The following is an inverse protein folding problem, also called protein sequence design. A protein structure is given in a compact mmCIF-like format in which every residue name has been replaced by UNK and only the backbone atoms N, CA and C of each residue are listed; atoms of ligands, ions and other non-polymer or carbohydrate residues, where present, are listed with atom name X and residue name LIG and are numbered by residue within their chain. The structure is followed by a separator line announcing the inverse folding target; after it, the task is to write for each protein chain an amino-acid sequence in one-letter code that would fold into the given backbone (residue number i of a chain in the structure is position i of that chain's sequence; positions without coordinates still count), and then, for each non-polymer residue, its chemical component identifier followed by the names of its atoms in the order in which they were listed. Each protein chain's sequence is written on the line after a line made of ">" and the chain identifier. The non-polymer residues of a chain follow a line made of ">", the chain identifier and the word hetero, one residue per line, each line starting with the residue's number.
data_IF_877582978353
#
_entry.id   IF_877582978353
#
_cell.length_a   1.000
_cell.length_b   1.000
_cell.length_c   1.000
_cell.angle_alpha   90.00
_cell.angle_beta   90.00
_cell.angle_gamma   90.00
#
_symmetry.space_group_name_H-M   'P 1'
#
loop_
_entity.id
_entity.type
_entity.pdbx_description
1 polymer ?
#
# COMPACT_ATOMS: atom_id res chain seq x y z
N UNK A 1 -28.66 2.29 5.37
CA UNK A 1 -27.88 1.24 4.25
C UNK A 1 -26.61 1.45 4.57
N UNK A 2 -25.34 1.08 5.05
CA UNK A 2 -24.05 1.16 4.86
C UNK A 2 -23.85 0.68 3.78
N UNK A 3 -23.18 1.57 2.68
CA UNK A 3 -22.46 0.95 1.43
C UNK A 3 -20.99 1.49 1.62
N UNK A 4 -20.14 -0.06 0.64
CA UNK A 4 -18.73 0.56 0.48
C UNK A 4 -18.55 1.27 -0.33
N UNK A 5 -17.42 2.32 -0.68
CA UNK A 5 -17.96 3.43 -1.30
C UNK A 5 -16.21 3.78 -1.52
N UNK A 6 -16.14 4.00 -2.87
CA UNK A 6 -14.18 4.43 -2.93
C UNK A 6 -13.92 5.54 -2.99
N UNK A 7 -15.51 6.49 -2.31
CA UNK A 7 -14.86 8.05 -2.03
C UNK A 7 -16.01 8.55 -0.83
N UNK A 8 -15.68 9.36 -0.57
CA UNK A 8 -16.77 10.13 0.23
C UNK A 8 -17.31 11.25 0.29
N UNK A 9 -18.31 11.52 0.69
CA UNK A 9 -18.96 12.91 0.89
C UNK A 9 -17.99 13.49 1.74
N UNK A 10 -18.33 14.74 1.43
CA UNK A 10 -17.96 15.59 3.06
C UNK A 10 -18.01 15.29 4.10
N UNK A 11 -19.63 14.56 4.46
CA UNK A 11 -19.79 14.70 5.72
C UNK A 11 -19.97 13.27 6.46
N UNK A 12 -18.89 12.27 5.50
CA UNK A 12 -19.03 10.98 5.55
C UNK A 12 -17.67 10.57 6.69
N UNK A 13 -17.66 9.57 7.22
CA UNK A 13 -16.35 9.13 7.83
C UNK A 13 -15.97 7.87 7.65
N UNK A 14 -14.74 8.06 7.39
CA UNK A 14 -14.06 6.25 7.49
C UNK A 14 -14.11 5.55 8.44
N UNK A 15 -14.82 4.39 8.10
CA UNK A 15 -15.22 3.04 9.61
C UNK A 15 -14.21 2.44 9.44
N UNK A 16 -13.13 1.88 8.57
CA UNK A 16 -11.87 0.84 8.31
C UNK A 16 -11.95 1.35 6.79
N UNK A 17 -10.96 0.55 6.63
CA UNK A 17 -10.03 0.20 5.33
C UNK A 17 -9.87 -0.99 5.27
N UNK A 18 -10.34 -1.72 3.87
CA UNK A 18 -10.42 -3.20 3.27
C UNK A 18 -9.37 -3.19 2.12
N UNK A 19 -8.08 -4.33 2.29
CA UNK A 19 -7.43 -4.41 1.59
C UNK A 19 -8.01 -5.27 -0.11
N UNK A 20 -7.93 -5.14 -1.44
CA UNK A 20 -8.44 -6.10 -2.11
C UNK A 20 -7.50 -5.87 -3.46
N UNK A 21 -7.28 -7.05 -3.77
CA UNK A 21 -7.15 -6.55 -5.27
C UNK A 21 -7.72 -6.86 -6.52
N UNK A 22 -8.34 -6.07 -8.00
CA UNK A 22 -8.94 -6.30 -8.64
C UNK A 22 -8.12 -6.12 -9.84
N UNK A 23 -8.74 -5.76 -10.77
CA UNK A 23 -8.32 -5.72 -12.70
C UNK A 23 -8.07 -3.96 -12.21
N UNK A 24 -7.07 -3.49 -12.96
CA UNK A 24 -6.55 -2.37 -13.23
C UNK A 24 -7.88 -1.19 -13.82
N UNK A 25 -8.70 -1.70 -14.49
CA UNK A 25 -9.63 -1.22 -15.24
C UNK A 25 -11.23 -0.69 -14.17
N UNK A 26 -11.38 -0.90 -12.82
CA UNK A 26 -12.36 -1.40 -11.95
C UNK A 26 -11.76 0.04 -10.95
N UNK A 27 -10.56 -0.51 -10.30
CA UNK A 27 -10.08 0.69 -9.52
C UNK A 27 -9.07 1.89 -9.76
N UNK A 28 -9.96 2.17 -11.25
CA UNK A 28 -9.36 3.21 -11.63
C UNK A 28 -9.80 4.82 -10.98
N UNK A 29 -10.62 5.03 -10.17
CA UNK A 29 -11.04 6.15 -9.48
C UNK A 29 -10.65 5.91 -7.85
N UNK A 30 -9.85 5.43 -7.56
CA UNK A 30 -9.13 4.86 -6.16
C UNK A 30 -8.16 5.87 -5.89
N UNK A 31 -8.07 6.46 -4.62
CA UNK A 31 -7.07 7.30 -4.34
C UNK A 31 -5.84 6.02 -4.04
N UNK A 32 -5.86 5.05 -2.94
CA UNK A 32 -4.83 4.38 -2.55
C UNK A 32 -4.95 2.89 -3.91
N UNK A 33 -4.02 3.15 -5.43
CA UNK A 33 -4.10 2.20 -6.05
C UNK A 33 -2.47 1.88 -6.24
N UNK A 34 -2.44 0.43 -6.85
CA UNK A 34 -0.71 0.21 -6.88
C UNK A 34 -1.08 -0.72 -7.97
N UNK A 35 -0.15 -1.08 -9.81
CA UNK A 35 -0.08 -2.00 -10.32
C UNK A 35 0.91 -3.22 -10.24
N UNK A 36 0.23 -3.86 -10.04
CA UNK A 36 0.72 -5.24 -9.67
C UNK A 36 0.62 -6.15 -10.78
N UNK A 37 2.45 -6.58 -11.19
CA UNK A 37 2.76 -7.61 -12.57
C UNK A 37 3.02 -8.82 -11.37
N UNK A 38 2.51 -9.79 -13.00
CA UNK A 38 3.87 -11.12 -12.20
C UNK A 38 5.06 -10.64 -12.01
N UNK A 39 6.02 -11.29 -11.23
CA UNK A 39 7.19 -11.41 -10.53
C UNK A 39 7.95 -11.94 -9.65
N UNK A 40 8.67 -11.66 -8.91
CA UNK A 40 9.21 -12.42 -7.97
C UNK A 40 9.08 -12.09 -6.23
N UNK A 41 8.42 -11.61 -6.36
CA UNK A 41 7.90 -10.93 -4.88
C UNK A 41 7.21 -12.18 -3.78
N UNK A 42 7.31 -12.01 -2.97
CA UNK A 42 6.09 -13.43 -2.31
C UNK A 42 4.98 -12.08 -1.27
N UNK A 43 3.93 -12.74 -1.47
CA UNK A 43 2.71 -11.63 -1.13
C UNK A 43 2.83 -11.41 0.39
N UNK A 44 3.34 -11.55 1.85
CA UNK A 44 3.76 -10.71 2.65
C UNK A 44 4.94 -9.47 2.47
N UNK A 45 5.68 -9.85 1.81
CA UNK A 45 6.88 -8.68 1.17
C UNK A 45 5.76 -7.60 0.59
N UNK A 46 5.02 -7.80 -0.23
CA UNK A 46 4.45 -7.22 -1.55
C UNK A 46 3.55 -6.15 -0.61
N UNK A 47 2.89 -6.67 0.13
CA UNK A 47 1.97 -5.65 1.51
C UNK A 47 2.45 -5.21 1.53
N UNK A 48 3.67 -5.21 2.72
CA UNK A 48 4.36 -4.05 3.49
C UNK A 48 4.77 -3.33 2.75
N UNK A 49 5.41 -3.53 1.42
CA UNK A 49 5.76 -2.27 0.62
C UNK A 49 4.67 -1.76 0.00
N UNK A 50 3.63 -2.35 0.15
CA UNK A 50 2.11 -1.36 -0.51
C UNK A 50 1.77 -0.37 0.50
N UNK A 51 1.56 -0.85 2.07
CA UNK A 51 1.43 -0.40 2.92
C UNK A 51 2.29 0.85 3.08
N UNK A 52 3.62 0.80 3.12
CA UNK A 52 4.56 1.64 3.39
C UNK A 52 4.35 2.90 2.55
N UNK A 53 4.42 2.26 0.60
CA UNK A 53 4.12 3.41 0.13
C UNK A 53 3.29 3.87 0.26
N UNK A 54 1.81 3.47 0.87
CA UNK A 54 0.39 4.54 0.96
C UNK A 54 0.81 5.26 2.24
N UNK A 55 1.19 4.88 3.12
CA UNK A 55 1.69 5.84 4.21
C UNK A 55 2.55 7.07 4.17
N UNK A 56 3.66 7.44 2.77
CA UNK A 56 4.74 8.06 2.88
C UNK A 56 3.95 8.84 1.44
N UNK A 57 2.73 8.71 1.08
CA UNK A 57 2.00 9.59 -0.27
C UNK A 57 1.49 10.73 0.80
N UNK A 58 1.87 11.87 0.05
CA UNK A 58 1.69 12.97 0.00
C UNK A 58 -0.23 13.52 0.62
N UNK A 59 -0.84 13.10 -0.40
CA UNK A 59 -2.18 12.93 -0.26
C UNK A 59 -2.77 12.48 1.21
N UNK A 60 -2.32 11.91 1.94
CA UNK A 60 -2.90 11.13 2.84
C UNK A 60 -3.13 11.92 3.97
N UNK A 61 -4.46 11.94 4.44
CA UNK A 61 -5.41 12.43 5.38
C UNK A 61 -4.55 11.75 6.76
N UNK A 62 -4.29 12.35 8.10
CA UNK A 62 -3.87 11.66 9.21
C UNK A 62 -5.50 10.87 9.76
N UNK A 63 -6.31 10.96 9.47
CA UNK A 63 -7.05 9.82 9.75
C UNK A 63 -6.88 8.54 8.56
N UNK A 64 -7.15 8.75 7.19
CA UNK A 64 -6.89 7.62 6.43
C UNK A 64 -5.37 7.02 7.29
N UNK A 65 -4.60 7.92 7.66
CA UNK A 65 -2.99 7.30 8.06
C UNK A 65 -3.24 6.39 9.48
N UNK A 66 -4.33 6.52 10.24
CA UNK A 66 -4.25 5.87 11.39
C UNK A 66 -5.13 4.50 10.80
N UNK A 67 -5.78 4.38 9.71
CA UNK A 67 -7.07 3.53 9.12
C UNK A 67 -5.73 2.64 8.75
N UNK A 68 -5.40 3.07 7.57
CA UNK A 68 -3.97 1.93 7.30
C UNK A 68 -2.96 1.28 8.29
N UNK A 69 -3.22 2.01 9.11
CA UNK A 69 -2.65 1.26 10.27
C UNK A 69 -2.91 0.05 11.15
N UNK A 70 -4.14 -0.06 10.87
CA UNK A 70 -5.20 -0.78 11.61
C UNK A 70 -5.46 -1.89 10.57
N UNK A 71 -5.29 -2.34 9.23
CA UNK A 71 -5.05 -3.31 8.58
C UNK A 71 -3.44 -3.61 8.98
N UNK A 72 -4.10 -5.89 9.13
CA UNK A 72 -3.11 -6.32 9.62
C UNK A 72 -2.55 -6.64 8.62
N UNK A 73 -1.18 -7.28 8.83
CA UNK A 73 -0.11 -7.87 7.90
C UNK A 73 -0.99 -9.49 7.54
N UNK A 74 -1.86 -10.00 8.09
CA UNK A 74 -2.35 -11.61 7.36
C UNK A 74 -3.46 -11.12 6.70
N UNK A 75 -4.24 -9.71 6.83
CA UNK A 75 -5.82 -9.16 6.04
C UNK A 75 -5.26 -9.45 4.62
N UNK A 76 -3.79 -8.66 4.49
CA UNK A 76 -3.08 -8.19 3.29
C UNK A 76 -2.53 -9.16 2.77
N UNK A 77 -1.74 -10.58 3.31
CA UNK A 77 -1.34 -11.64 2.98
C UNK A 77 -2.63 -12.26 2.21
N UNK A 78 -3.35 -12.46 3.16
CA UNK A 78 -4.69 -13.32 2.40
C UNK A 78 -5.07 -12.77 1.48
N UNK A 79 -5.19 -11.77 0.87
CA UNK A 79 -5.71 -10.85 -0.26
C UNK A 79 -4.89 -10.79 -1.39
N UNK A 80 -3.49 -10.54 -1.18
CA UNK A 80 -2.25 -10.38 -2.10
C UNK A 80 -2.10 -11.95 -3.28
N UNK A 81 -1.92 -11.65 -4.16
CA UNK A 81 -1.34 -12.92 -5.21
C UNK A 81 -0.05 -12.94 -4.78
N UNK A 82 0.41 -14.20 -4.92
CA UNK A 82 1.83 -15.15 -4.70
C UNK A 82 2.35 -14.19 -6.14
N UNK A 83 3.91 -14.29 -6.05
CA UNK A 83 4.74 -14.19 -6.99
C UNK A 83 4.57 -12.67 -8.09
N UNK A 84 4.56 -11.64 -7.44
CA UNK A 84 4.45 -10.28 -8.13
C UNK A 84 5.44 -9.49 -7.99
N UNK A 85 5.20 -8.05 -8.85
CA UNK A 85 6.25 -7.10 -8.89
C UNK A 85 5.22 -5.72 -9.10
N UNK A 86 5.52 -4.81 -8.11
CA UNK A 86 5.17 -3.71 -7.81
C UNK A 86 5.48 -2.87 -8.70
N UNK A 87 4.79 -2.15 -9.56
CA UNK A 87 4.72 -1.26 -10.51
C UNK A 87 3.89 0.42 -10.19
N UNK A 88 3.95 1.22 -10.36
CA UNK A 88 3.13 2.18 -9.80
C UNK A 88 4.23 3.83 -9.77
N UNK A 89 3.23 4.93 -9.86
CA UNK A 89 4.30 6.29 -10.68
C UNK A 89 4.64 6.35 -8.59
N UNK A 90 6.00 6.42 -8.72
CA UNK A 90 6.79 7.08 -7.39
C UNK A 90 7.50 5.91 -6.68
N UNK A 91 6.73 4.96 -6.94
CA UNK A 91 7.68 3.49 -6.33
C UNK A 91 9.23 3.00 -6.49
N UNK A 92 9.25 3.33 -7.75
CA UNK A 92 11.01 3.22 -7.91
C UNK A 92 11.52 4.27 -7.37
N UNK A 93 11.39 5.50 -7.05
CA UNK A 93 11.94 6.59 -6.65
C UNK A 93 12.15 6.30 -4.64
N UNK A 94 10.93 5.35 -4.40
CA UNK A 94 11.11 5.09 -2.75
C UNK A 94 11.95 3.96 -2.76
N UNK A 95 12.11 2.72 -3.94
CA UNK A 95 12.66 1.48 -4.23
C UNK A 95 14.31 2.09 -4.15
N UNK A 96 14.48 3.11 -4.83
CA UNK A 96 15.75 3.67 -4.64
C UNK A 96 16.51 4.36 -3.20
N UNK A 97 15.37 5.38 -3.14
CA UNK A 97 15.41 6.01 -1.26
C UNK A 97 16.40 4.69 -0.69
N UNK A 98 15.03 3.38 -0.15
CA UNK A 98 15.21 2.42 0.35
C UNK A 98 17.03 2.06 0.56
N UNK A 99 17.11 1.98 -0.70
CA UNK A 99 18.37 1.36 -1.39
C UNK A 99 19.80 2.12 -1.01
N UNK A 100 19.55 3.82 -0.85
CA UNK A 100 20.07 4.34 -0.17
C UNK A 100 20.61 4.64 0.87
N UNK A 101 19.25 4.61 1.53
CA UNK A 101 19.25 4.64 3.54
C UNK A 101 19.89 3.23 3.90
N UNK A 102 19.76 2.13 3.54
CA UNK A 102 20.40 1.00 3.69
C UNK A 102 21.88 1.00 3.44
N UNK A 103 22.11 1.55 2.34
CA UNK A 103 24.16 1.93 2.23
C UNK A 103 24.60 2.91 3.39
N UNK A 104 23.53 3.54 4.07
CA UNK A 104 24.12 4.45 4.89
C UNK A 104 24.05 4.04 6.70
N UNK A 105 23.17 3.03 6.92
CA UNK A 105 23.61 2.16 7.96
C UNK A 105 25.02 1.92 7.94
N UNK A 106 25.59 2.19 9.27
CA UNK A 106 27.00 1.77 9.45
C UNK A 106 26.65 0.14 10.44
N UNK A 107 27.89 -0.47 9.56
CA UNK A 107 27.92 -2.24 10.36
C UNK A 107 28.43 -1.33 11.55
N UNK A 108 27.53 -2.06 12.45
CA UNK A 108 27.45 -2.49 13.76
C UNK A 108 28.65 -3.47 13.84
N UNK A 109 29.43 -3.24 14.40
CA UNK A 109 30.49 -4.60 14.44
C UNK A 109 30.13 -5.00 15.64
N UNK A 110 30.31 -6.68 16.06
CA UNK A 110 30.32 -7.15 17.26
C UNK A 110 30.73 -6.36 18.58
#
# INVERSE_FOLDING_TARGET
>A
MQKLVSYLYADDKYLSLIPMVAPYSVIGTYKFKIKIAPGSLKKGKAGKEILNFFQVNKDITNQERQLLKMITDEEIVQTMLPGVKLTGVGMLQMKQKEKQLKKQQPKKNK
#
